data_IF_008538917831
#
_entry.id   IF_008538917831
#
_cell.length_a   1.000
_cell.length_b   1.000
_cell.length_c   1.000
_cell.angle_alpha   90.00
_cell.angle_beta   90.00
_cell.angle_gamma   90.00
#
_symmetry.space_group_name_H-M   'P 1'
#
loop_
_entity.id
_entity.type
_entity.pdbx_description
1 polymer ?
#
# COMPACT_ATOMS: atom_id res chain seq x y z
N UNK A 1 -15.17 -16.71 4.32
CA UNK A 1 -14.83 -15.01 4.19
C UNK A 1 -13.85 -14.34 5.36
N UNK A 2 -14.63 -14.44 6.64
CA UNK A 2 -13.25 -13.97 7.75
C UNK A 2 -12.33 -14.58 8.31
N UNK A 3 -13.08 -16.12 8.27
CA UNK A 3 -11.71 -16.86 9.06
C UNK A 3 -10.40 -17.41 7.58
N UNK A 4 -11.15 -16.85 6.53
CA UNK A 4 -9.85 -17.27 5.02
C UNK A 4 -9.48 -15.87 4.97
N UNK A 5 -10.00 -15.05 5.14
CA UNK A 5 -9.08 -13.40 5.19
C UNK A 5 -8.08 -13.47 6.26
N UNK A 6 -8.21 -13.55 7.43
CA UNK A 6 -8.02 -13.82 8.47
C UNK A 6 -6.64 -14.75 8.39
N UNK A 7 -6.32 -16.31 7.82
CA UNK A 7 -5.87 -17.17 7.47
C UNK A 7 -4.74 -16.39 6.61
N UNK A 8 -4.98 -15.98 5.72
CA UNK A 8 -4.61 -15.29 4.51
C UNK A 8 -3.47 -13.79 4.63
N UNK A 9 -3.59 -13.20 5.66
CA UNK A 9 -3.31 -12.49 6.53
C UNK A 9 -2.04 -12.84 7.70
N UNK A 10 -2.27 -13.74 8.00
CA UNK A 10 -1.23 -14.89 8.98
C UNK A 10 -0.21 -15.11 7.85
N UNK A 11 -0.70 -15.21 7.24
CA UNK A 11 0.38 -16.16 6.15
C UNK A 11 1.41 -14.72 5.02
N UNK A 12 0.40 -14.04 4.92
CA UNK A 12 0.97 -12.53 4.10
C UNK A 12 1.91 -11.75 5.51
N UNK A 13 1.89 -11.32 6.76
CA UNK A 13 2.57 -10.88 7.77
C UNK A 13 3.73 -11.99 7.65
N UNK A 14 3.05 -13.04 8.06
CA UNK A 14 4.71 -14.36 8.48
C UNK A 14 5.91 -13.95 7.79
N UNK A 15 5.89 -13.84 5.64
CA UNK A 15 6.90 -13.60 5.24
C UNK A 15 7.44 -12.87 5.27
N UNK A 16 7.19 -11.31 5.75
CA UNK A 16 8.23 -10.63 5.68
C UNK A 16 8.56 -10.24 6.86
N UNK A 17 8.13 -10.75 8.31
CA UNK A 17 8.66 -10.70 9.41
C UNK A 17 9.40 -11.99 9.74
N UNK A 18 9.77 -13.36 8.81
CA UNK A 18 10.78 -14.46 8.97
C UNK A 18 11.55 -14.15 8.45
N UNK A 19 11.66 -13.24 7.20
CA UNK A 19 12.70 -12.30 6.49
C UNK A 19 13.38 -12.07 7.02
N UNK A 20 12.69 -10.63 7.68
CA UNK A 20 13.56 -9.64 8.88
C UNK A 20 14.12 -10.22 10.19
N UNK A 21 13.53 -11.19 10.56
CA UNK A 21 14.23 -11.61 11.74
C UNK A 21 15.89 -12.73 11.26
N UNK A 22 15.11 -13.40 10.36
CA UNK A 22 16.01 -14.42 10.17
C UNK A 22 17.41 -13.84 8.83
N UNK A 23 17.23 -12.97 8.79
CA UNK A 23 18.17 -12.27 8.12
C UNK A 23 18.96 -11.32 9.37
N UNK A 24 18.27 -10.45 9.76
CA UNK A 24 18.74 -10.08 11.19
C UNK A 24 19.53 -10.75 11.92
N UNK A 25 19.41 -12.40 12.26
CA UNK A 25 20.05 -12.87 13.07
C UNK A 25 21.19 -13.83 12.60
N UNK A 26 20.75 -13.80 11.17
CA UNK A 26 22.09 -14.14 10.22
C UNK A 26 23.15 -13.26 10.27
N UNK A 27 22.83 -12.02 9.71
CA UNK A 27 23.71 -11.07 9.68
C UNK A 27 24.67 -10.74 11.32
N UNK A 28 23.47 -10.54 12.35
CA UNK A 28 24.50 -10.66 13.76
C UNK A 28 25.33 -11.62 14.03
N UNK A 29 24.81 -12.73 13.84
CA UNK A 29 25.78 -13.97 13.92
C UNK A 29 26.98 -14.12 13.31
N UNK A 30 26.91 -13.59 12.20
CA UNK A 30 28.24 -13.59 10.96
C UNK A 30 28.63 -12.12 10.46
N UNK A 31 28.50 -11.29 11.23
CA UNK A 31 28.64 -9.58 10.79
C UNK A 31 29.89 -9.94 10.52
N UNK A 32 31.21 -10.37 10.91
CA UNK A 32 32.77 -10.63 10.78
C UNK A 32 32.97 -11.18 9.29
N UNK A 33 31.88 -11.96 8.88
CA UNK A 33 32.00 -12.94 7.57
C UNK A 33 31.52 -12.55 6.40
N UNK A 34 30.67 -11.42 6.88
CA UNK A 34 29.99 -10.45 5.57
C UNK A 34 31.21 -9.30 5.23
N UNK A 35 30.87 -9.86 3.86
CA UNK A 35 31.77 -7.87 3.39
C UNK A 35 30.65 -6.99 3.15
N UNK A 36 30.89 -5.90 2.32
CA UNK A 36 30.23 -4.93 2.61
C UNK A 36 29.36 -4.52 1.79
N UNK A 37 29.09 -5.62 0.76
CA UNK A 37 27.91 -5.45 -0.23
C UNK A 37 26.53 -6.32 0.26
N UNK A 38 27.46 -7.60 0.99
CA UNK A 38 26.49 -8.85 1.59
C UNK A 38 26.12 -7.68 2.63
N UNK A 39 26.58 -6.92 3.85
CA UNK A 39 25.72 -6.15 4.68
C UNK A 39 25.11 -5.24 4.46
N UNK A 40 25.61 -4.55 3.49
CA UNK A 40 24.36 -3.32 2.64
C UNK A 40 23.19 -4.07 1.83
N UNK A 41 23.38 -5.20 1.22
CA UNK A 41 22.30 -6.45 0.31
C UNK A 41 21.58 -6.86 2.08
N UNK A 42 21.82 -6.99 2.61
CA UNK A 42 21.16 -7.83 3.94
C UNK A 42 20.14 -6.83 4.82
N UNK A 43 20.99 -5.60 5.33
CA UNK A 43 20.40 -3.88 5.64
C UNK A 43 19.06 -3.55 4.61
N UNK A 44 19.28 -3.66 3.46
CA UNK A 44 18.21 -2.95 2.22
C UNK A 44 17.05 -4.14 2.39
N UNK A 45 17.41 -5.36 2.68
CA UNK A 45 16.05 -6.70 2.36
C UNK A 45 15.29 -6.69 3.76
N UNK A 46 15.87 -6.34 4.93
CA UNK A 46 15.40 -6.04 6.09
C UNK A 46 14.48 -4.42 5.68
N UNK A 47 14.90 -3.72 5.48
CA UNK A 47 14.43 -2.51 5.49
C UNK A 47 12.86 -2.46 4.70
N UNK A 48 13.69 -3.19 3.55
CA UNK A 48 11.88 -3.36 2.33
C UNK A 48 10.91 -4.24 2.69
N UNK A 49 11.30 -5.48 4.01
CA UNK A 49 10.72 -6.34 4.49
C UNK A 49 9.64 -5.55 5.42
N UNK A 50 10.70 -4.50 6.29
CA UNK A 50 10.17 -3.72 7.38
C UNK A 50 8.83 -2.59 6.65
N UNK A 51 8.97 -2.23 5.88
CA UNK A 51 8.50 -1.66 4.40
C UNK A 51 6.69 -1.92 4.36
N UNK A 52 7.15 -3.27 4.21
CA UNK A 52 6.11 -4.22 3.31
C UNK A 52 5.25 -4.13 4.44
N UNK A 53 5.54 -4.46 5.64
CA UNK A 53 4.87 -5.79 6.37
C UNK A 53 4.23 -4.16 7.52
N UNK A 54 4.50 -3.13 7.93
CA UNK A 54 3.94 -1.50 7.84
C UNK A 54 2.92 -1.42 6.88
N UNK A 55 3.01 -1.69 5.67
CA UNK A 55 1.79 -1.63 4.69
C UNK A 55 0.96 -2.45 4.79
N UNK A 56 0.90 -3.84 5.65
CA UNK A 56 0.40 -4.71 5.62
C UNK A 56 -0.67 -4.46 6.70
N UNK A 57 -0.06 -3.70 7.53
CA UNK A 57 -0.75 -3.73 9.14
C UNK A 57 -1.74 -2.37 8.81
N UNK A 58 -1.26 -1.87 7.78
CA UNK A 58 -2.05 -0.45 7.88
C UNK A 58 -3.11 -1.17 7.15
N UNK A 59 -3.26 -1.92 5.72
CA UNK A 59 -4.02 -2.22 5.27
C UNK A 59 -5.17 -3.06 6.01
N UNK A 60 -5.05 -3.64 6.91
CA UNK A 60 -6.17 -4.27 8.24
C UNK A 60 -6.11 -3.39 9.23
N UNK A 61 -5.44 -2.67 9.41
CA UNK A 61 -6.07 -1.80 10.38
C UNK A 61 -7.44 -0.72 9.45
N UNK A 62 -7.30 -0.58 8.36
CA UNK A 62 -7.80 0.59 7.56
C UNK A 62 -8.83 -0.68 7.04
N UNK A 63 -9.01 -1.94 6.84
CA UNK A 63 -10.45 -2.90 6.74
C UNK A 63 -10.75 -3.14 7.73
N UNK A 64 -10.27 -2.88 9.29
CA UNK A 64 -11.10 -3.06 10.67
C UNK A 64 -11.75 -1.47 10.61
N UNK A 65 -11.39 -0.49 10.24
CA UNK A 65 -12.60 0.38 10.08
C UNK A 65 -13.81 0.48 9.25
N UNK A 66 -13.20 0.34 7.79
CA UNK A 66 -14.49 -0.56 7.03
C UNK A 66 -15.40 -1.01 7.58
N UNK A 67 -14.77 -2.52 7.99
CA UNK A 67 -15.68 -3.10 8.80
C UNK A 67 -16.61 -2.76 9.88
N UNK A 68 -16.15 -2.32 10.86
CA UNK A 68 -16.95 -1.62 11.85
C UNK A 68 -17.72 -0.31 12.05
N UNK A 69 -17.84 -0.27 10.98
CA UNK A 69 -18.38 1.11 10.41
C UNK A 69 -20.41 0.47 9.83
N UNK A 70 -20.57 0.64 10.80
CA UNK A 70 -22.26 0.36 10.76
C UNK A 70 -22.92 1.65 9.89
N UNK A 71 -21.93 2.49 9.59
CA UNK A 71 -22.00 4.02 9.26
C UNK A 71 -22.92 4.06 8.19
N UNK A 72 -24.42 4.68 8.05
CA UNK A 72 -25.01 5.60 7.10
C UNK A 72 -24.28 5.80 6.17
N UNK A 73 -23.52 5.77 5.25
CA UNK A 73 -23.16 5.91 3.78
C UNK A 73 -24.08 7.77 3.74
N UNK A 74 -22.82 8.28 4.34
CA UNK A 74 -23.17 10.16 3.91
C UNK A 74 -23.20 10.04 2.61
N UNK A 75 -24.13 10.34 1.72
CA UNK A 75 -24.50 10.78 0.36
C UNK A 75 -24.24 11.89 0.30
N UNK A 76 -23.09 12.34 -0.72
CA UNK A 76 -22.63 13.79 -0.91
C UNK A 76 -22.38 13.64 -2.72
N UNK A 77 -22.69 14.99 -3.04
CA UNK A 77 -22.26 15.55 -4.71
C UNK A 77 -20.88 15.29 -4.52
N UNK A 78 -20.42 14.24 -5.52
CA UNK A 78 -18.69 14.75 -5.54
C UNK A 78 -18.74 14.53 -7.33
N UNK A 79 -17.72 15.70 -7.48
CA UNK A 79 -17.00 16.44 -8.52
C UNK A 79 -15.74 14.91 -9.27
N UNK A 80 -16.46 13.92 -10.21
CA UNK A 80 -15.73 12.60 -10.18
C UNK A 80 -14.61 13.18 -11.15
N UNK A 81 -14.54 14.11 -11.75
CA UNK A 81 -13.61 14.61 -13.48
C UNK A 81 -12.49 15.14 -12.68
N UNK A 82 -12.44 16.27 -10.98
CA UNK A 82 -11.83 16.25 -10.16
C UNK A 82 -11.11 15.87 -9.90
N UNK A 83 -11.60 14.81 -9.14
CA UNK A 83 -11.22 13.48 -8.49
C UNK A 83 -10.48 12.70 -8.96
N UNK A 84 -10.88 12.17 -10.77
CA UNK A 84 -10.07 11.45 -11.32
C UNK A 84 -8.38 12.52 -11.97
N UNK A 85 -8.48 13.68 -12.21
CA UNK A 85 -7.69 14.16 -12.69
C UNK A 85 -6.60 14.46 -11.21
N UNK A 86 -6.63 14.94 -10.30
CA UNK A 86 -6.09 14.28 -8.85
C UNK A 86 -5.49 12.94 -8.93
N UNK A 87 -5.78 12.37 -9.19
CA UNK A 87 -5.33 10.79 -9.06
C UNK A 87 -4.67 10.53 -9.76
N UNK A 88 -4.78 11.04 -11.34
CA UNK A 88 -3.88 11.16 -12.42
C UNK A 88 -2.61 11.89 -11.96
N UNK A 89 -2.65 12.88 -11.67
CA UNK A 89 -1.86 13.57 -11.44
C UNK A 89 -0.97 13.20 -10.20
N UNK A 90 -1.24 12.66 -9.48
CA UNK A 90 -0.52 11.50 -8.51
C UNK A 90 0.53 9.94 -8.96
N UNK A 91 -0.54 9.41 -10.14
CA UNK A 91 -0.06 8.51 -10.76
C UNK A 91 1.18 9.02 -11.78
N UNK A 92 1.03 9.77 -12.76
CA UNK A 92 2.05 10.27 -13.37
C UNK A 92 3.25 10.72 -12.64
N UNK A 93 3.02 11.10 -11.41
CA UNK A 93 4.71 11.28 -10.70
C UNK A 93 5.25 10.16 -10.33
N UNK A 94 4.46 8.94 -9.74
CA UNK A 94 4.80 7.66 -9.31
C UNK A 94 5.40 7.06 -10.41
N UNK A 95 4.56 6.97 -11.78
CA UNK A 95 5.03 6.06 -12.65
C UNK A 95 5.91 6.84 -13.96
N UNK A 96 6.30 8.14 -14.00
CA UNK A 96 7.13 8.75 -15.20
C UNK A 96 8.15 8.47 -14.51
N UNK A 97 8.55 7.87 -13.05
CA UNK A 97 10.50 7.97 -12.89
C UNK A 97 11.36 8.31 -13.50
N UNK A 98 11.81 9.17 -14.77
CA UNK A 98 12.63 9.41 -15.76
C UNK A 98 11.98 8.95 -17.03
N UNK A 99 10.73 8.03 -17.31
CA UNK A 99 10.06 7.35 -18.14
C UNK A 99 9.13 8.40 -19.17
N UNK A 100 9.65 8.33 -20.37
CA UNK A 100 8.39 8.99 -21.39
C UNK A 100 7.14 7.67 -21.59
N UNK A 101 6.40 7.98 -20.55
CA UNK A 101 5.21 7.55 -20.98
C UNK A 101 4.20 8.11 -21.18
N UNK A 102 2.67 8.14 -22.53
CA UNK A 102 1.69 8.71 -22.77
C UNK A 102 0.56 8.10 -21.89
N UNK A 103 0.28 8.75 -20.91
CA UNK A 103 -0.56 8.85 -20.33
C UNK A 103 -2.17 9.61 -20.97
N UNK A 104 -2.37 8.78 -21.77
CA UNK A 104 -3.49 9.40 -21.84
C UNK A 104 -4.87 9.36 -21.60
N UNK A 105 -5.63 10.59 -20.92
CA UNK A 105 -6.76 11.06 -20.36
C UNK A 105 -8.19 11.43 -20.99
N UNK A 106 -9.04 11.13 -21.25
CA UNK A 106 -10.20 11.81 -21.71
C UNK A 106 -11.60 11.63 -20.52
N UNK A 107 -11.38 12.53 -20.05
CA UNK A 107 -12.16 13.06 -19.21
C UNK A 107 -13.06 13.93 -19.45
N UNK A 108 -14.67 13.83 -19.26
CA UNK A 108 -15.47 14.64 -19.58
C UNK A 108 -15.38 15.60 -18.12
N UNK A 109 -16.16 16.81 -18.27
CA UNK A 109 -15.88 17.61 -16.96
C UNK A 109 -17.30 17.57 -16.80
N UNK A 110 -16.81 17.58 -15.07
CA UNK A 110 -17.67 18.00 -14.24
C UNK A 110 -18.99 16.57 -14.06
N UNK A 111 -18.83 15.47 -14.11
CA UNK A 111 -19.07 14.14 -13.98
C UNK A 111 -19.69 14.22 -12.36
N UNK A 112 -20.88 15.37 -11.85
CA UNK A 112 -21.32 14.51 -10.57
C UNK A 112 -22.15 13.33 -10.07
N UNK A 113 -21.51 12.87 -9.44
CA UNK A 113 -22.10 11.17 -9.06
C UNK A 113 -22.55 11.52 -7.68
N UNK A 114 -24.09 10.75 -7.53
CA UNK A 114 -24.09 10.71 -5.89
C UNK A 114 -22.74 9.76 -5.34
N UNK A 115 -22.10 10.09 -4.63
CA UNK A 115 -21.24 9.10 -3.82
C UNK A 115 -21.75 8.69 -2.31
N UNK A 116 -21.70 7.09 -1.98
CA UNK A 116 -21.60 6.91 -0.97
C UNK A 116 -20.13 6.82 -0.12
N UNK A 117 -20.10 7.92 0.97
CA UNK A 117 -18.49 8.20 1.25
C UNK A 117 -17.95 6.57 1.90
N UNK A 118 -17.47 6.02 1.24
CA UNK A 118 -15.86 4.84 1.46
C UNK A 118 -15.00 5.69 0.52
N UNK A 119 -14.70 6.18 -0.39
CA UNK A 119 -14.33 6.78 -1.83
C UNK A 119 -12.39 7.32 -1.65
N UNK A 120 -12.74 7.65 -0.01
CA UNK A 120 -11.78 8.40 0.58
C UNK A 120 -10.13 7.46 1.06
N UNK A 121 -11.07 6.73 1.18
CA UNK A 121 -9.93 5.09 1.76
C UNK A 121 -9.17 4.63 0.76
N UNK A 122 -10.47 4.07 -0.56
CA UNK A 122 -10.11 3.41 -2.04
C UNK A 122 -8.95 3.57 -2.89
N UNK A 123 -9.12 5.15 -3.18
CA UNK A 123 -8.21 6.05 -3.72
C UNK A 123 -7.34 6.54 -3.47
N UNK A 124 -7.11 6.59 -1.65
CA UNK A 124 -5.80 7.29 -1.23
C UNK A 124 -4.54 5.72 -0.78
N UNK A 125 -5.16 4.39 -1.23
CA UNK A 125 -4.19 3.04 -0.46
C UNK A 125 -4.02 2.90 -2.32
#
# INVERSE_FOLDING_TARGET
>A
MKHEFLRNIDHEINTPLTGIISLGETLWANYDKFNEDQRRNAVAIIAKSSIKLNSLINNILDFSKLSSLNDELNKQDINLSELLHERIKICKKLYLNGEILNFVSDIEKNIIIIFFSILTVILIT
#
